data_IF_863247389248
#
_entry.id   IF_863247389248
#
_cell.length_a   1.000
_cell.length_b   1.000
_cell.length_c   1.000
_cell.angle_alpha   90.00
_cell.angle_beta   90.00
_cell.angle_gamma   90.00
#
_symmetry.space_group_name_H-M   'P 1'
#
loop_
_entity.id
_entity.type
_entity.pdbx_description
1 polymer ?
#
# COMPACT_ATOMS: atom_id res chain seq x y z
N UNK A 1 -0.50 2.66 -24.98
CA UNK A 1 -0.31 1.51 -25.31
C UNK A 1 -0.81 0.89 -26.49
N UNK A 2 -1.92 1.47 -27.18
CA UNK A 2 -2.19 1.30 -28.63
C UNK A 2 -1.70 2.22 -29.67
N UNK A 3 -1.09 3.54 -29.05
CA UNK A 3 -0.85 4.70 -29.90
C UNK A 3 0.95 4.40 -30.44
N UNK A 4 1.12 3.77 -29.29
CA UNK A 4 2.77 3.29 -29.68
C UNK A 4 3.01 2.41 -30.54
N UNK A 5 1.86 0.81 -30.29
CA UNK A 5 1.89 -0.12 -31.00
C UNK A 5 2.11 0.47 -32.44
N UNK A 6 0.64 1.27 -33.08
CA UNK A 6 0.52 1.89 -33.94
C UNK A 6 1.51 2.83 -34.77
N UNK A 7 2.31 3.22 -33.55
CA UNK A 7 3.05 4.14 -34.17
C UNK A 7 4.33 3.49 -34.86
N UNK A 8 4.80 2.28 -33.59
CA UNK A 8 5.88 1.25 -34.36
C UNK A 8 5.65 0.94 -35.52
N UNK A 9 4.53 0.04 -35.81
CA UNK A 9 4.09 -0.28 -36.84
C UNK A 9 3.95 0.55 -38.36
N UNK A 10 3.37 1.41 -38.26
CA UNK A 10 3.82 2.86 -39.01
C UNK A 10 5.34 3.24 -39.29
N UNK A 11 6.26 2.95 -38.39
CA UNK A 11 7.61 3.07 -38.75
C UNK A 11 8.10 2.45 -39.30
N UNK A 12 7.62 0.41 -39.09
CA UNK A 12 7.88 -0.70 -39.54
C UNK A 12 7.55 -0.53 -40.98
N UNK A 13 6.45 -0.22 -41.49
CA UNK A 13 5.73 0.09 -43.11
C UNK A 13 6.76 1.08 -43.60
N UNK A 14 7.27 2.12 -42.99
CA UNK A 14 7.57 3.20 -43.63
C UNK A 14 9.15 2.58 -43.87
N UNK A 15 9.88 2.19 -43.22
CA UNK A 15 11.38 1.63 -43.54
C UNK A 15 11.05 0.89 -44.53
N UNK A 16 10.24 -0.53 -44.53
CA UNK A 16 10.13 -1.28 -45.62
C UNK A 16 10.29 -0.78 -47.43
N UNK A 17 9.01 0.50 -46.93
CA UNK A 17 8.93 1.43 -48.04
C UNK A 17 10.54 1.92 -48.67
N UNK A 18 11.23 2.44 -47.53
CA UNK A 18 12.23 3.25 -47.49
C UNK A 18 13.23 2.52 -48.18
N UNK A 19 12.81 1.33 -47.71
CA UNK A 19 14.28 0.05 -48.29
C UNK A 19 14.11 -0.30 -49.90
N UNK A 20 13.34 -0.76 -50.43
CA UNK A 20 12.72 -0.47 -51.69
C UNK A 20 12.57 0.39 -52.57
N UNK A 21 12.75 1.53 -52.10
CA UNK A 21 13.19 2.96 -52.86
C UNK A 21 14.56 3.39 -52.95
N UNK A 22 15.61 2.85 -51.71
CA UNK A 22 16.96 2.16 -51.81
C UNK A 22 17.43 1.54 -52.94
N UNK A 23 16.54 0.39 -52.93
CA UNK A 23 17.06 -0.36 -54.29
C UNK A 23 16.59 -0.49 -55.35
N UNK A 24 15.97 0.71 -55.87
CA UNK A 24 15.61 1.36 -56.95
C UNK A 24 16.68 2.27 -56.95
N UNK A 25 17.41 2.91 -56.43
CA UNK A 25 17.93 4.30 -56.48
C UNK A 25 19.73 4.37 -57.66
N UNK A 26 19.22 4.94 -58.08
CA UNK A 26 20.38 5.01 -59.58
C UNK A 26 21.74 5.79 -59.18
N UNK A 27 21.94 6.24 -58.21
CA UNK A 27 23.13 7.23 -58.01
C UNK A 27 23.41 7.08 -56.54
N UNK A 28 24.28 6.84 -56.24
CA UNK A 28 25.23 7.35 -54.85
C UNK A 28 24.75 8.13 -54.29
N UNK A 29 24.33 9.60 -54.56
CA UNK A 29 23.84 10.33 -53.54
C UNK A 29 22.00 10.35 -53.49
N UNK A 30 22.03 9.23 -54.29
CA UNK A 30 20.48 9.30 -54.02
C UNK A 30 20.19 7.68 -53.29
N UNK A 31 21.26 7.47 -53.13
CA UNK A 31 21.28 6.23 -52.04
C UNK A 31 22.11 6.41 -50.24
N UNK A 32 22.68 7.82 -50.08
CA UNK A 32 23.01 8.65 -49.03
C UNK A 32 22.12 9.44 -48.52
N UNK A 33 21.04 9.87 -49.39
CA UNK A 33 19.92 10.47 -48.85
C UNK A 33 18.95 9.50 -48.18
N UNK A 34 18.60 8.37 -49.06
CA UNK A 34 17.42 7.59 -48.82
C UNK A 34 17.92 7.17 -47.01
N UNK A 35 19.22 6.44 -47.23
CA UNK A 35 19.95 5.67 -45.90
C UNK A 35 19.87 6.80 -44.87
N UNK A 36 20.01 8.09 -44.89
CA UNK A 36 19.83 8.86 -43.51
C UNK A 36 18.31 9.13 -43.17
N UNK A 37 17.58 8.79 -44.46
CA UNK A 37 15.97 9.08 -44.28
C UNK A 37 15.69 7.33 -43.14
N UNK A 38 16.11 6.35 -43.65
CA UNK A 38 16.29 5.37 -43.04
C UNK A 38 16.74 5.37 -41.80
N UNK A 39 17.51 5.82 -41.10
CA UNK A 39 18.39 6.06 -39.96
C UNK A 39 17.24 6.91 -39.13
N UNK A 40 16.89 8.10 -39.63
CA UNK A 40 16.23 9.09 -39.12
C UNK A 40 14.63 8.00 -38.28
N UNK A 41 14.30 7.45 -39.01
CA UNK A 41 13.43 6.80 -39.34
C UNK A 41 13.10 5.73 -38.32
N UNK A 42 14.15 5.09 -38.39
CA UNK A 42 14.46 4.09 -37.39
C UNK A 42 15.04 4.02 -35.87
N UNK A 43 15.86 5.16 -35.66
CA UNK A 43 15.79 5.69 -34.30
C UNK A 43 14.38 6.70 -33.60
N UNK A 44 13.62 7.05 -34.49
CA UNK A 44 12.21 7.50 -34.47
C UNK A 44 11.34 6.09 -33.87
N UNK A 45 11.78 5.03 -34.63
CA UNK A 45 10.91 3.83 -34.17
C UNK A 45 11.19 3.20 -33.04
N UNK A 46 12.48 3.16 -32.74
CA UNK A 46 13.02 2.48 -31.61
C UNK A 46 12.83 3.65 -30.22
N UNK A 47 12.81 4.46 -30.59
CA UNK A 47 12.54 5.48 -29.45
C UNK A 47 10.84 5.52 -28.76
N UNK A 48 9.89 5.09 -29.71
CA UNK A 48 8.89 4.83 -29.26
C UNK A 48 8.57 3.34 -28.88
N UNK A 49 9.68 2.26 -28.92
CA UNK A 49 9.12 1.14 -28.81
C UNK A 49 9.83 1.05 -27.33
N UNK A 50 11.03 1.81 -26.75
CA UNK A 50 11.55 2.13 -25.77
C UNK A 50 9.87 2.65 -24.64
N UNK A 51 9.84 3.74 -25.35
CA UNK A 51 8.50 3.99 -24.19
C UNK A 51 7.38 3.13 -24.39
N UNK A 52 7.18 2.47 -25.25
CA UNK A 52 6.01 1.10 -25.21
C UNK A 52 6.63 0.53 -23.93
N UNK A 53 7.83 0.14 -23.60
CA UNK A 53 8.52 -0.75 -22.78
C UNK A 53 8.48 -0.31 -21.70
N UNK A 54 9.17 1.04 -21.67
CA UNK A 54 9.13 1.68 -20.34
C UNK A 54 7.51 1.56 -19.44
N UNK A 55 6.42 1.78 -20.28
CA UNK A 55 4.74 1.96 -20.24
C UNK A 55 4.54 0.71 -19.51
N UNK A 56 4.77 -0.53 -20.29
CA UNK A 56 4.58 -1.93 -19.82
C UNK A 56 5.33 -2.12 -18.70
N UNK A 57 6.53 -2.00 -18.49
CA UNK A 57 6.62 -2.32 -16.86
C UNK A 57 6.34 -1.48 -15.85
N UNK A 58 5.99 -0.16 -16.09
CA UNK A 58 5.20 0.39 -15.29
C UNK A 58 3.85 0.05 -14.73
N UNK A 59 2.80 -0.43 -16.49
CA UNK A 59 1.68 -0.89 -15.95
C UNK A 59 1.46 -2.46 -14.73
N UNK A 60 3.05 -3.23 -15.43
CA UNK A 60 3.04 -5.01 -14.78
C UNK A 60 3.46 -4.24 -12.82
N UNK A 61 4.20 -3.09 -12.58
CA UNK A 61 4.47 -2.60 -11.62
C UNK A 61 3.38 -2.14 -10.63
N UNK A 62 2.45 -1.95 -11.20
CA UNK A 62 1.06 -1.27 -10.74
C UNK A 62 -0.20 -2.34 -10.76
N UNK A 63 0.23 -3.37 -11.40
CA UNK A 63 -1.00 -4.49 -11.80
C UNK A 63 0.03 -5.23 -10.10
N UNK A 64 0.96 -5.37 -9.91
CA UNK A 64 1.46 -6.37 -8.74
C UNK A 64 1.20 -5.91 -7.51
N UNK A 65 1.24 -4.06 -7.81
CA UNK A 65 0.26 -3.56 -6.18
C UNK A 65 -0.67 -3.59 -5.66
N UNK A 66 -1.42 -3.46 -7.16
CA UNK A 66 -2.54 -3.82 -7.33
C UNK A 66 -3.16 -5.08 -6.21
N UNK A 67 -2.55 -6.49 -7.19
CA UNK A 67 -3.11 -7.33 -6.54
C UNK A 67 -2.85 -7.36 -5.31
N UNK A 68 -1.86 -7.25 -4.95
CA UNK A 68 -0.71 -7.50 -3.42
C UNK A 68 -1.95 -6.59 -2.75
N UNK A 69 -2.33 -5.34 -2.92
CA UNK A 69 -3.85 -4.64 -2.32
C UNK A 69 -5.00 -5.37 -1.79
N UNK A 70 -5.38 -6.16 -2.88
CA UNK A 70 -6.28 -6.83 -3.34
C UNK A 70 -6.60 -8.22 -2.07
N UNK A 71 -5.44 -8.85 -2.53
CA UNK A 71 -5.30 -10.17 -1.39
C UNK A 71 -5.64 -9.19 0.18
N UNK A 72 -4.48 -8.49 0.25
CA UNK A 72 -4.78 -7.89 1.75
C UNK A 72 -6.13 -7.59 2.26
N UNK A 73 -6.72 -6.51 1.42
CA UNK A 73 -8.46 -6.19 1.42
C UNK A 73 -9.11 -7.71 1.36
N UNK A 74 -9.33 -8.49 0.57
CA UNK A 74 -9.63 -10.11 0.52
C UNK A 74 -9.46 -10.65 2.48
N UNK A 75 -8.33 -10.61 2.39
CA UNK A 75 -7.60 -11.38 4.32
C UNK A 75 -7.96 -10.87 4.96
N UNK A 76 -8.49 -9.37 4.88
CA UNK A 76 -8.98 -8.26 6.01
C UNK A 76 -10.06 -8.43 5.97
N UNK A 77 -10.74 -8.77 5.03
CA UNK A 77 -12.85 -8.83 4.98
C UNK A 77 -13.01 -10.39 5.52
N UNK A 78 -11.65 -11.46 5.37
CA UNK A 78 -12.30 -12.84 6.49
C UNK A 78 -12.09 -12.49 7.54
N UNK A 79 -10.61 -11.64 7.93
CA UNK A 79 -10.40 -11.81 9.29
C UNK A 79 -11.90 -10.30 10.08
N UNK A 80 -12.61 -9.65 9.67
CA UNK A 80 -13.23 -8.97 9.87
C UNK A 80 -14.38 -9.63 10.25
N UNK A 81 -14.98 -11.11 9.88
CA UNK A 81 -16.08 -11.71 10.19
C UNK A 81 -15.66 -12.19 11.79
N UNK A 82 -14.57 -12.62 11.95
CA UNK A 82 -14.41 -12.68 13.35
C UNK A 82 -14.70 -12.06 14.62
N UNK A 83 -14.55 -10.39 14.32
CA UNK A 83 -14.74 -9.87 15.53
C UNK A 83 -16.23 -8.96 15.26
N UNK A 84 -16.40 -8.27 16.58
CA UNK A 84 -17.51 -8.02 16.92
C UNK A 84 -17.37 -6.29 17.79
N UNK A 85 -17.88 -5.79 17.22
CA UNK A 85 -17.87 -3.93 17.72
C UNK A 85 -18.49 -4.04 19.27
N UNK A 86 -17.79 -3.86 20.05
CA UNK A 86 -17.59 -4.13 21.85
C UNK A 86 -17.81 -2.91 22.57
N UNK A 87 -18.75 -2.21 23.18
CA UNK A 87 -18.53 -0.89 24.44
C UNK A 87 -18.07 -1.30 25.21
N UNK A 88 -16.87 -0.55 25.78
CA UNK A 88 -16.24 -0.72 27.34
C UNK A 88 -17.57 -0.12 28.65
N UNK A 89 -17.34 -0.54 29.70
CA UNK A 89 -17.93 -0.25 30.80
C UNK A 89 -18.20 1.71 30.99
N UNK A 90 -16.65 2.19 30.75
CA UNK A 90 -16.23 3.76 30.37
C UNK A 90 -16.47 4.32 29.09
N UNK A 91 -17.74 3.66 28.47
CA UNK A 91 -17.95 3.85 27.25
C UNK A 91 -17.32 4.07 25.83
N UNK A 92 -16.00 3.29 26.05
CA UNK A 92 -14.94 3.22 24.98
C UNK A 92 -15.42 2.14 23.83
N UNK A 93 -14.86 2.42 22.33
CA UNK A 93 -15.32 1.22 21.39
C UNK A 93 -14.38 0.69 20.95
N UNK A 94 -14.34 -0.51 20.79
CA UNK A 94 -13.52 -2.00 20.74
C UNK A 94 -14.10 -2.49 19.89
N UNK A 95 -13.20 -3.45 19.30
CA UNK A 95 -13.16 -5.11 18.96
C UNK A 95 -12.92 -6.19 19.21
N UNK A 96 -13.71 -6.88 19.89
CA UNK A 96 -13.31 -8.04 20.16
C UNK A 96 -13.98 -9.58 19.28
N UNK A 97 -13.28 -10.35 19.33
CA UNK A 97 -13.17 -11.67 18.87
C UNK A 97 -14.46 -12.32 19.38
N UNK A 98 -15.35 -12.86 18.12
CA UNK A 98 -16.72 -13.67 18.70
C UNK A 98 -16.14 -14.37 19.45
N UNK A 99 -16.77 -15.12 21.28
CA UNK A 99 -16.31 -15.94 21.74
C UNK A 99 -16.68 -17.60 20.87
N UNK A 100 -17.47 -17.67 19.77
CA UNK A 100 -17.47 -19.10 19.13
C UNK A 100 -16.36 -18.86 17.87
N UNK A 101 -15.09 -18.11 17.80
CA UNK A 101 -14.16 -18.11 16.55
C UNK A 101 -13.06 -17.61 17.65
N UNK A 102 -12.85 -17.54 19.14
CA UNK A 102 -11.49 -17.59 20.02
C UNK A 102 -10.57 -18.70 19.69
N UNK A 103 -11.09 -19.87 19.77
CA UNK A 103 -10.19 -20.85 19.66
C UNK A 103 -9.53 -21.03 20.90
N UNK A 104 -7.74 -21.27 20.17
CA UNK A 104 -7.26 -20.95 21.57
C UNK A 104 -6.30 -19.87 21.39
N UNK A 105 -6.71 -18.19 20.94
CA UNK A 105 -6.14 -17.16 20.58
C UNK A 105 -6.55 -16.42 22.10
N UNK A 106 -5.20 -15.83 22.94
CA UNK A 106 -5.49 -14.92 24.54
C UNK A 106 -6.94 -13.98 23.91
N UNK A 107 -7.47 -13.52 25.26
CA UNK A 107 -8.47 -12.71 24.75
C UNK A 107 -7.79 -11.02 24.94
N UNK A 108 -8.01 -10.53 23.36
CA UNK A 108 -7.28 -9.14 23.18
C UNK A 108 -8.73 -8.17 22.29
N UNK A 109 -8.52 -7.35 22.33
CA UNK A 109 -9.33 -5.77 21.91
C UNK A 109 -8.47 -5.15 21.07
N UNK A 110 -8.66 -5.44 19.67
CA UNK A 110 -8.39 -4.43 18.42
C UNK A 110 -8.52 -2.82 18.16
N UNK A 111 -8.25 -1.62 18.17
CA UNK A 111 -8.71 -0.89 17.93
C UNK A 111 -10.17 -0.57 16.94
N UNK A 112 -11.32 0.31 17.48
CA UNK A 112 -11.85 0.22 16.34
C UNK A 112 -11.39 1.53 15.02
N UNK A 113 -10.99 2.84 15.20
CA UNK A 113 -10.25 3.00 14.44
C UNK A 113 -9.19 2.66 13.23
N UNK A 114 -8.33 1.94 13.96
CA UNK A 114 -7.56 0.81 12.68
C UNK A 114 -8.45 -0.14 12.25
N UNK A 115 -9.29 -0.74 12.77
CA UNK A 115 -10.32 -2.14 11.88
C UNK A 115 -10.92 -1.44 11.21
N UNK A 116 -11.62 -0.42 11.32
CA UNK A 116 -12.28 0.65 10.09
C UNK A 116 -11.19 0.60 8.89
N UNK A 117 -9.90 1.06 9.39
CA UNK A 117 -8.57 1.22 7.52
C UNK A 117 -7.90 -0.26 7.67
N UNK A 118 -8.49 -1.40 7.56
CA UNK A 118 -8.18 -2.44 7.48
C UNK A 118 -6.53 -2.79 8.54
N UNK A 119 -6.62 -2.25 9.49
CA UNK A 119 -5.69 -2.65 10.22
C UNK A 119 -5.81 -2.90 11.65
N UNK A 120 -5.19 -4.87 11.79
CA UNK A 120 -4.99 -5.92 12.92
C UNK A 120 -4.21 -4.69 14.10
N UNK A 121 -4.75 -3.56 14.61
CA UNK A 121 -3.90 -3.74 16.10
C UNK A 121 -4.61 -3.87 17.47
N UNK A 122 -3.68 -4.47 17.48
CA UNK A 122 -4.03 -5.23 19.35
C UNK A 122 -3.58 -4.01 19.88
N UNK A 123 -4.88 -4.00 20.79
CA UNK A 123 -5.31 -2.38 21.89
C UNK A 123 -3.58 -3.23 23.09
N UNK A 124 -2.53 -2.20 23.60
CA UNK A 124 -1.96 -2.56 24.51
C UNK A 124 -2.52 -2.02 25.89
N UNK A 125 -2.14 -2.05 26.95
CA UNK A 125 -2.33 -1.47 28.53
C UNK A 125 -1.20 0.07 28.14
N UNK A 126 -1.86 0.56 29.10
CA UNK A 126 -1.19 2.36 29.17
C UNK A 126 -1.50 2.92 30.46
N UNK A 127 -0.50 3.75 30.45
CA UNK A 127 -0.67 4.65 31.76
C UNK A 127 -1.79 4.90 31.84
N UNK A 128 -2.67 4.63 33.19
CA UNK A 128 -3.84 5.61 33.72
C UNK A 128 -4.01 6.68 33.43
N UNK A 129 -5.59 7.06 33.00
CA UNK A 129 -5.45 8.32 32.81
C UNK A 129 -6.48 9.20 34.07
N UNK A 130 -6.26 9.52 35.19
CA UNK A 130 -7.20 10.27 36.31
C UNK A 130 -7.62 9.07 36.97
N UNK A 131 -9.19 8.37 36.44
CA UNK A 131 -9.78 7.23 37.40
C UNK A 131 -10.09 6.25 36.28
N UNK A 132 -9.62 6.41 35.18
CA UNK A 132 -9.94 5.49 34.28
C UNK A 132 -8.92 4.71 33.67
N UNK A 133 -8.54 3.23 33.53
CA UNK A 133 -7.90 2.05 33.17
C UNK A 133 -7.56 2.52 31.75
N UNK A 134 -6.91 2.72 30.77
CA UNK A 134 -6.44 3.14 29.45
C UNK A 134 -5.88 1.87 29.16
N UNK A 135 -6.09 1.56 27.15
CA UNK A 135 -5.45 0.56 26.26
C UNK A 135 -4.78 1.94 25.31
N UNK A 136 -4.15 1.46 25.01
CA UNK A 136 -3.22 2.03 23.84
C UNK A 136 -3.12 1.93 22.84
N UNK A 137 -3.24 1.98 21.26
CA UNK A 137 -3.47 1.63 20.00
C UNK A 137 -1.73 2.45 19.82
N UNK A 138 -0.84 1.26 19.38
CA UNK A 138 0.37 2.11 19.23
C UNK A 138 0.30 2.42 17.38
N UNK A 139 -0.56 1.66 16.54
CA UNK A 139 -0.74 2.13 15.09
C UNK A 139 -0.83 3.40 14.68
N UNK A 140 -2.14 3.96 15.69
CA UNK A 140 -3.05 5.54 15.40
C UNK A 140 -2.78 6.18 17.10
N UNK A 141 -1.38 5.82 17.78
CA UNK A 141 -1.77 6.20 19.16
C UNK A 141 -3.30 6.98 19.77
N UNK A 142 -4.48 6.04 19.74
CA UNK A 142 -6.06 6.46 20.12
C UNK A 142 -5.53 5.82 21.41
N UNK A 143 -6.00 6.42 22.48
CA UNK A 143 -6.34 6.16 23.58
C UNK A 143 -7.33 5.99 23.96
N UNK A 144 -8.11 4.66 24.66
CA UNK A 144 -9.57 4.18 24.92
C UNK A 144 -9.53 3.92 26.39
N UNK A 145 -10.95 4.32 26.96
CA UNK A 145 -11.71 4.06 27.97
C UNK A 145 -11.80 2.82 28.36
N UNK A 146 -11.10 1.87 29.54
CA UNK A 146 -11.76 0.43 29.63
C UNK A 146 -12.88 0.56 30.74
N UNK A 147 -12.17 0.68 31.94
CA UNK A 147 -13.49 0.57 32.90
C UNK A 147 -12.83 1.84 34.10
N UNK A 148 -13.65 2.51 34.80
CA UNK A 148 -13.51 3.38 35.65
C UNK A 148 -12.76 2.42 36.81
N UNK A 149 -12.19 3.25 37.49
CA UNK A 149 -12.19 2.84 39.26
C UNK A 149 -12.52 3.54 40.19
N UNK A 150 -13.20 2.37 40.91
CA UNK A 150 -14.14 2.97 42.21
C UNK A 150 -13.52 4.59 43.26
N UNK A 151 -13.56 5.57 43.57
CA UNK A 151 -13.82 6.36 44.31
C UNK A 151 -12.42 6.46 44.93
N UNK A 152 -12.04 5.38 45.85
CA UNK A 152 -11.44 5.33 47.02
C UNK A 152 -9.69 4.66 46.50
N UNK A 153 -9.23 4.51 44.98
CA UNK A 153 -8.31 4.02 44.56
C UNK A 153 -7.94 5.15 43.61
N UNK A 154 -8.61 6.25 43.46
CA UNK A 154 -8.12 7.41 42.54
C UNK A 154 -6.59 8.02 43.22
N UNK A 155 -5.75 7.62 42.72
CA UNK A 155 -4.36 8.52 43.19
C UNK A 155 -3.28 7.76 43.65
N UNK A 156 -2.42 6.73 43.63
CA UNK A 156 -1.34 6.42 44.44
C UNK A 156 -0.61 6.42 43.28
N UNK A 157 0.03 7.15 42.11
CA UNK A 157 1.07 6.73 40.95
C UNK A 157 1.72 8.31 40.68
N UNK A 158 1.92 8.63 41.54
CA UNK A 158 3.07 10.47 41.43
C UNK A 158 3.89 10.82 42.71
N UNK A 159 4.40 9.92 43.65
CA UNK A 159 5.52 10.10 44.05
C UNK A 159 6.76 9.20 43.47
N UNK A 160 7.64 10.99 42.62
CA UNK A 160 9.07 10.33 42.77
C UNK A 160 9.83 9.73 43.03
N UNK A 161 10.11 8.95 42.53
CA UNK A 161 11.49 7.68 43.77
C UNK A 161 12.59 8.41 42.86
N UNK A 162 13.20 9.75 43.68
CA UNK A 162 14.16 9.81 43.55
C UNK A 162 15.17 8.64 43.81
N UNK A 163 16.06 7.91 43.47
CA UNK A 163 17.41 7.40 43.49
C UNK A 163 17.98 7.62 44.23
N UNK A 164 18.10 7.22 45.56
CA UNK A 164 19.30 8.24 46.05
C UNK A 164 20.80 6.72 46.03
N UNK A 165 21.21 7.03 45.21
CA UNK A 165 22.17 5.96 45.28
C UNK A 165 23.44 6.12 46.29
N UNK A 166 23.49 4.79 46.94
CA UNK A 166 24.51 4.60 47.53
C UNK A 166 25.68 4.11 46.60
N UNK A 167 26.72 4.41 46.11
CA UNK A 167 28.62 4.41 46.23
C UNK A 167 28.95 5.34 46.36
#
# INVERSE_FOLDING_TARGET
>A
MMDAISGALTAVSSLMTLSKDISNAKTDHEIAVKTTELNERLGGALQQLIAAQTDYLALLSEKDKLKTELVKLKDWAHEQERYQLHQTEAGGLLYRVKPAMQGSEPEHSLCAQCYQQGIKSILQPSADIGRFKMLKCHACDSDIQLQAYPSAMAMSSGEGNKWKGFF
#
